data_IF_292347208794
#
_entry.id   IF_292347208794
#
_cell.length_a   1.000
_cell.length_b   1.000
_cell.length_c   1.000
_cell.angle_alpha   90.00
_cell.angle_beta   90.00
_cell.angle_gamma   90.00
#
_symmetry.space_group_name_H-M   'P 1'
#
loop_
_entity.id
_entity.type
_entity.pdbx_description
1 polymer ?
#
# COMPACT_ATOMS: atom_id res chain seq x y z
N UNK A 1 1.78 8.17 68.07
CA UNK A 1 1.47 6.63 66.88
C UNK A 1 1.39 7.65 65.86
N UNK A 2 2.53 7.35 64.97
CA UNK A 2 2.62 8.11 63.21
C UNK A 2 2.32 7.61 62.83
N UNK A 3 1.67 6.99 61.77
CA UNK A 3 0.69 6.15 61.13
C UNK A 3 1.54 6.75 59.47
N UNK A 4 2.23 5.90 59.31
CA UNK A 4 3.02 5.73 57.73
C UNK A 4 1.74 5.17 56.89
N UNK A 5 0.83 5.92 56.02
CA UNK A 5 0.34 5.63 54.89
C UNK A 5 1.24 5.21 53.66
N UNK A 6 1.59 3.83 53.37
CA UNK A 6 2.19 3.52 52.20
C UNK A 6 1.27 3.55 50.97
N UNK A 7 1.50 4.09 49.83
CA UNK A 7 0.79 4.42 49.05
C UNK A 7 1.24 3.67 48.25
N UNK A 8 1.08 2.03 47.88
CA UNK A 8 0.96 1.42 46.76
C UNK A 8 0.94 1.72 45.27
N UNK A 9 1.54 1.62 44.84
CA UNK A 9 1.26 2.20 42.95
C UNK A 9 0.28 1.09 42.67
N UNK A 10 -0.90 1.08 42.13
CA UNK A 10 -0.85 0.16 41.30
C UNK A 10 -0.19 -0.17 39.92
N UNK A 11 0.07 -1.50 39.54
CA UNK A 11 0.94 -1.89 38.76
C UNK A 11 0.29 -1.26 37.40
N UNK A 12 1.60 -0.43 37.01
CA UNK A 12 1.14 -0.20 35.33
C UNK A 12 1.28 -1.07 34.22
N UNK A 13 0.19 -1.73 34.28
CA UNK A 13 0.43 -2.43 33.11
C UNK A 13 0.66 -1.97 31.29
N UNK A 14 1.59 -2.11 31.52
CA UNK A 14 2.11 -1.64 29.97
C UNK A 14 1.20 -2.36 29.04
N UNK A 15 0.93 -1.56 28.45
CA UNK A 15 0.10 -2.20 26.92
C UNK A 15 0.88 -2.47 26.08
N UNK A 16 1.42 -3.92 26.12
CA UNK A 16 2.37 -3.92 25.20
C UNK A 16 1.53 -4.24 23.54
N UNK A 17 2.55 -3.24 22.97
CA UNK A 17 2.12 -2.97 21.42
C UNK A 17 2.58 -3.99 20.45
N UNK A 18 1.14 -5.05 21.00
CA UNK A 18 1.11 -6.57 20.10
C UNK A 18 1.16 -6.21 18.44
N UNK A 19 2.25 -6.31 17.71
CA UNK A 19 2.23 -6.42 16.24
C UNK A 19 0.65 -6.51 15.75
N UNK A 20 0.42 -6.10 15.07
CA UNK A 20 -0.66 -6.80 14.26
C UNK A 20 -0.75 -8.19 13.50
N UNK A 21 -2.06 -9.23 13.71
CA UNK A 21 -2.02 -10.27 13.50
C UNK A 21 -1.82 -10.74 12.00
N UNK A 22 -1.26 -11.82 11.78
CA UNK A 22 -1.13 -12.17 10.15
C UNK A 22 -2.37 -11.40 9.07
N UNK A 23 -2.44 -11.03 8.05
CA UNK A 23 -3.27 -10.47 7.43
C UNK A 23 -3.74 -11.61 6.29
N UNK A 24 -3.29 -13.02 6.29
CA UNK A 24 -4.02 -14.16 5.33
C UNK A 24 -4.29 -15.17 6.65
N UNK A 25 -5.71 -15.46 6.37
CA UNK A 25 -6.19 -16.08 7.68
C UNK A 25 -6.85 -17.34 6.73
N UNK A 26 -6.70 -18.75 6.21
CA UNK A 26 -7.22 -19.80 6.30
C UNK A 26 -8.07 -20.41 6.68
N UNK A 27 -9.07 -21.26 6.63
CA UNK A 27 -9.90 -21.89 7.26
C UNK A 27 -9.47 -23.54 8.11
N UNK A 28 -8.13 -23.68 7.98
CA UNK A 28 -7.37 -24.50 8.84
C UNK A 28 -6.09 -23.82 9.21
N UNK A 29 -5.45 -24.25 10.51
CA UNK A 29 -4.14 -23.91 10.89
C UNK A 29 -3.70 -24.36 10.35
N UNK A 30 -2.36 -23.87 9.41
CA UNK A 30 -1.48 -23.93 8.69
C UNK A 30 -2.01 -24.83 7.23
N UNK A 31 -3.00 -24.67 7.12
CA UNK A 31 -3.68 -24.75 5.70
C UNK A 31 -3.97 -23.62 4.88
N UNK A 32 -3.40 -23.89 3.29
CA UNK A 32 -3.61 -23.15 2.22
C UNK A 32 -5.25 -22.94 1.30
N UNK A 33 -6.17 -23.32 1.84
CA UNK A 33 -7.23 -23.54 1.77
C UNK A 33 -8.30 -22.63 2.24
N UNK A 34 -8.92 -22.07 1.47
CA UNK A 34 -10.39 -20.93 1.74
C UNK A 34 -9.66 -20.13 2.72
N UNK A 35 -9.05 -18.98 2.22
CA UNK A 35 -8.21 -18.07 2.88
C UNK A 35 -9.11 -16.88 2.32
N UNK A 36 -8.77 -16.08 3.59
CA UNK A 36 -9.15 -14.19 3.15
C UNK A 36 -7.94 -13.46 3.78
N UNK A 37 -8.05 -12.41 3.19
CA UNK A 37 -7.23 -10.90 3.41
C UNK A 37 -7.96 -10.22 3.44
N UNK A 38 -7.38 -9.62 4.45
CA UNK A 38 -7.35 -8.52 5.43
C UNK A 38 -6.46 -7.18 4.95
N UNK A 39 -6.26 -6.45 5.68
CA UNK A 39 -5.16 -5.28 5.63
C UNK A 39 -4.76 -4.84 6.99
N UNK A 40 -3.67 -3.85 7.14
CA UNK A 40 -3.40 -4.02 8.67
C UNK A 40 -4.80 -3.34 9.69
N UNK A 41 -5.76 -2.90 9.41
CA UNK A 41 -6.72 -2.63 10.23
C UNK A 41 -7.66 -3.68 10.35
N UNK A 42 -7.56 -5.27 9.90
CA UNK A 42 -8.29 -6.08 10.07
C UNK A 42 -9.50 -6.10 9.04
N UNK A 43 -9.87 -5.04 8.31
CA UNK A 43 -10.61 -5.15 7.15
C UNK A 43 -10.47 -3.76 6.01
N UNK A 44 -10.70 -4.30 4.74
CA UNK A 44 -10.52 -2.61 3.89
C UNK A 44 -11.88 -1.66 3.88
N UNK A 45 -11.63 -0.92 2.88
CA UNK A 45 -12.71 0.63 4.02
C UNK A 45 -14.17 -0.03 3.82
N UNK A 46 -14.67 -0.98 2.90
CA UNK A 46 -15.75 -1.08 2.96
C UNK A 46 -16.46 -2.28 3.85
N UNK A 47 -15.43 -2.45 4.73
CA UNK A 47 -15.73 -3.51 5.92
C UNK A 47 -15.80 -4.62 5.49
N UNK A 48 -14.94 -5.26 3.99
CA UNK A 48 -14.94 -6.68 3.95
C UNK A 48 -13.60 -6.87 3.90
N UNK A 49 -13.76 -8.60 4.43
CA UNK A 49 -12.59 -9.13 3.65
C UNK A 49 -12.59 -9.53 2.44
N UNK A 50 -11.39 -9.84 2.23
CA UNK A 50 -11.09 -10.62 0.76
C UNK A 50 -10.90 -11.81 0.44
N UNK A 51 -12.06 -12.50 -0.05
CA UNK A 51 -12.20 -13.97 -0.10
C UNK A 51 -10.65 -14.88 -1.17
N UNK A 52 -10.17 -15.69 -0.77
CA UNK A 52 -9.47 -16.39 -1.99
C UNK A 52 -9.72 -18.21 -2.00
N UNK A 53 -9.56 -18.40 -3.21
CA UNK A 53 -9.30 -19.63 -3.02
C UNK A 53 -8.27 -20.62 -2.20
N UNK A 54 -7.14 -19.97 -2.49
CA UNK A 54 -5.96 -20.70 -1.93
C UNK A 54 -4.95 -19.64 -1.42
N UNK A 55 -4.06 -19.36 -0.57
CA UNK A 55 -2.92 -18.74 -0.55
C UNK A 55 -1.73 -19.61 -0.40
N UNK A 56 -0.36 -18.94 -0.92
CA UNK A 56 0.68 -19.92 -0.97
C UNK A 56 1.82 -19.16 0.16
N UNK A 57 2.79 -19.52 0.30
CA UNK A 57 3.97 -19.12 1.14
C UNK A 57 5.28 -19.20 1.37
N UNK A 58 5.59 -18.66 -0.33
CA UNK A 58 6.92 -19.01 -0.34
C UNK A 58 8.20 -18.45 0.42
N UNK A 59 8.73 -19.22 0.98
CA UNK A 59 10.11 -18.91 1.76
C UNK A 59 11.45 -18.90 0.90
N UNK A 60 11.52 -18.98 -0.29
CA UNK A 60 12.64 -18.52 -1.57
C UNK A 60 12.07 -18.11 -2.63
N UNK A 61 12.86 -17.40 -3.55
CA UNK A 61 12.69 -17.05 -5.16
C UNK A 61 12.75 -18.36 -5.78
N UNK A 62 12.63 -19.46 -5.52
CA UNK A 62 12.72 -20.69 -6.05
C UNK A 62 11.63 -21.22 -5.82
N UNK A 63 11.08 -21.24 -5.07
CA UNK A 63 9.46 -21.54 -4.75
C UNK A 63 8.69 -20.71 -5.09
N UNK A 64 8.51 -19.64 -5.26
CA UNK A 64 7.99 -18.34 -5.88
C UNK A 64 7.89 -18.56 -7.26
N UNK A 65 8.88 -19.22 -7.49
CA UNK A 65 8.94 -19.41 -9.19
C UNK A 65 7.61 -20.43 -9.68
N UNK A 66 7.64 -21.55 -9.01
CA UNK A 66 7.04 -22.42 -8.50
C UNK A 66 5.49 -22.24 -8.08
N UNK A 67 5.06 -21.65 -7.58
CA UNK A 67 3.95 -21.07 -7.57
C UNK A 67 3.71 -20.03 -8.55
N UNK A 68 4.14 -19.47 -8.94
CA UNK A 68 3.43 -18.59 -10.07
C UNK A 68 3.10 -19.50 -11.42
N UNK A 69 4.31 -20.24 -11.34
CA UNK A 69 4.45 -21.57 -12.63
C UNK A 69 3.03 -21.74 -12.46
N UNK A 70 2.97 -22.60 -11.74
CA UNK A 70 1.60 -23.36 -11.53
C UNK A 70 0.54 -22.61 -11.65
N UNK A 71 0.14 -21.37 -10.91
CA UNK A 71 -0.76 -21.21 -11.26
C UNK A 71 -1.38 -20.31 -12.72
N UNK A 72 0.10 -20.32 -12.80
CA UNK A 72 0.02 -19.66 -14.73
C UNK A 72 -0.66 -20.70 -15.60
N UNK A 73 0.29 -21.99 -15.26
CA UNK A 73 -0.69 -23.06 -15.83
C UNK A 73 -2.14 -23.63 -15.70
N UNK A 74 -2.71 -23.04 -14.24
CA UNK A 74 -3.58 -23.54 -14.33
C UNK A 74 -5.30 -22.16 -14.62
N UNK A 75 -4.08 -20.93 -15.26
CA UNK A 75 -4.59 -19.92 -15.18
C UNK A 75 -5.43 -19.14 -13.97
N UNK A 76 -4.51 -19.35 -12.97
CA UNK A 76 -5.13 -18.92 -11.57
C UNK A 76 -5.00 -17.44 -11.53
N UNK A 77 -5.48 -16.24 -11.01
CA UNK A 77 -5.36 -15.03 -10.61
C UNK A 77 -5.03 -14.91 -9.63
N UNK A 78 -3.54 -14.27 -9.50
CA UNK A 78 -2.81 -14.30 -8.49
C UNK A 78 -3.00 -12.68 -7.46
N UNK A 79 -2.62 -12.51 -6.31
CA UNK A 79 -2.37 -11.04 -6.13
C UNK A 79 -0.95 -11.60 -4.99
N UNK A 80 -0.58 -10.26 -4.34
CA UNK A 80 0.35 -10.25 -3.40
C UNK A 80 -0.21 -9.68 -2.26
N UNK A 81 -0.07 -10.33 -0.94
CA UNK A 81 0.11 -10.31 0.29
C UNK A 81 1.08 -9.93 0.84
N UNK A 82 1.09 -8.54 1.16
CA UNK A 82 2.67 -8.05 2.24
C UNK A 82 2.38 -8.37 3.56
N UNK A 83 3.36 -8.53 4.35
CA UNK A 83 3.02 -9.05 5.46
C UNK A 83 2.08 -8.27 6.36
N UNK A 84 1.40 -6.98 5.88
CA UNK A 84 0.02 -6.00 6.97
C UNK A 84 -0.42 -6.20 5.38
N UNK A 85 0.04 -5.85 4.45
CA UNK A 85 -1.47 -5.76 3.46
C UNK A 85 -2.02 -3.88 3.44
N UNK A 86 -0.74 -2.94 3.99
CA UNK A 86 -1.31 -1.67 4.49
C UNK A 86 -2.42 -0.81 3.19
N UNK A 87 -2.34 -1.09 2.14
CA UNK A 87 -2.85 -1.04 1.15
C UNK A 87 -4.46 -0.77 1.71
N UNK A 88 -4.62 0.89 1.30
CA UNK A 88 -6.12 1.08 1.41
C UNK A 88 -7.05 0.33 0.42
N UNK A 89 -6.54 0.71 -0.93
CA UNK A 89 -7.36 0.08 -2.15
C UNK A 89 -6.99 -1.21 -1.94
N UNK A 90 -8.08 -2.25 -2.57
CA UNK A 90 -8.15 -4.06 -2.83
C UNK A 90 -6.99 -4.33 -3.21
N UNK A 91 -5.60 -4.19 -3.55
CA UNK A 91 -4.34 -4.49 -4.05
C UNK A 91 -4.71 -5.64 -3.83
N UNK A 92 -4.66 -6.09 -3.14
CA UNK A 92 -4.15 -7.71 -2.29
C UNK A 92 -5.07 -9.37 -3.10
N UNK A 93 -6.60 -8.26 -3.62
CA UNK A 93 -7.54 -8.92 -3.46
C UNK A 93 -7.99 -9.79 -5.01
N UNK A 94 -7.98 -10.87 -4.68
CA UNK A 94 -7.49 -11.42 -6.02
C UNK A 94 -8.85 -11.46 -7.72
N UNK A 95 -9.64 -11.46 -6.73
CA UNK A 95 -10.95 -10.82 -7.36
C UNK A 95 -12.18 -12.76 -7.71
N UNK A 96 -12.78 -12.35 -6.91
CA UNK A 96 -13.61 -13.89 -6.49
C UNK A 96 -13.24 -14.75 -5.45
N UNK A 97 -13.79 -15.88 -5.69
CA UNK A 97 -13.44 -16.67 -4.54
C UNK A 97 -12.75 -18.48 -5.47
N UNK A 98 -11.98 -18.00 -6.40
CA UNK A 98 -11.00 -18.72 -7.58
C UNK A 98 -9.60 -18.31 -7.23
N UNK A 99 -9.05 -17.13 -6.74
CA UNK A 99 -7.75 -16.38 -6.60
C UNK A 99 -7.02 -17.19 -5.70
N UNK A 100 -5.66 -17.03 -6.07
CA UNK A 100 -4.77 -17.16 -5.05
C UNK A 100 -3.79 -16.38 -4.73
N UNK A 101 -3.77 -15.80 -3.55
CA UNK A 101 -2.75 -15.06 -2.21
C UNK A 101 -1.79 -15.79 -2.62
N UNK A 102 -0.57 -15.10 -2.71
CA UNK A 102 0.96 -15.14 -2.63
C UNK A 102 1.78 -14.22 -1.50
N UNK A 103 1.86 -14.88 -0.35
CA UNK A 103 2.05 -13.85 0.71
C UNK A 103 3.79 -14.05 0.67
N UNK A 104 4.16 -12.79 1.08
CA UNK A 104 5.84 -12.40 0.45
C UNK A 104 6.56 -12.47 1.94
N UNK A 105 5.63 -12.64 3.04
CA UNK A 105 6.05 -12.59 4.58
C UNK A 105 7.00 -13.31 4.80
N UNK A 106 7.32 -14.80 4.22
CA UNK A 106 8.64 -15.56 4.35
C UNK A 106 9.73 -15.22 3.57
N UNK A 107 9.62 -14.47 2.34
CA UNK A 107 10.64 -13.59 1.47
C UNK A 107 11.56 -12.42 2.63
N UNK A 108 12.11 -12.56 3.33
CA UNK A 108 12.31 -11.54 4.54
C UNK A 108 13.89 -11.45 4.62
N UNK A 109 14.32 -11.95 3.39
CA UNK A 109 16.12 -12.15 4.16
C UNK A 109 16.61 -10.76 3.24
N UNK A 110 18.12 -10.39 4.09
CA UNK A 110 18.83 -9.51 3.59
C UNK A 110 19.38 -10.58 2.28
N UNK A 111 19.90 -10.35 1.16
CA UNK A 111 20.54 -10.93 0.08
C UNK A 111 21.91 -10.53 0.15
N UNK A 112 22.21 -9.07 0.37
CA UNK A 112 23.62 -8.57 -0.06
C UNK A 112 23.42 -6.92 0.58
N UNK A 113 24.67 -6.47 1.00
CA UNK A 113 25.26 -5.18 1.29
C UNK A 113 26.40 -4.90 1.15
N UNK A 114 26.90 -3.92 0.33
CA UNK A 114 27.61 -3.60 -0.64
C UNK A 114 28.40 -2.02 0.03
N UNK A 115 28.90 -1.85 1.13
CA UNK A 115 29.15 -0.19 1.79
C UNK A 115 30.11 0.66 0.68
N UNK A 116 30.40 -0.23 -0.19
CA UNK A 116 31.51 1.03 -1.11
C UNK A 116 31.06 1.71 -1.58
N UNK A 117 29.48 0.64 -2.88
CA UNK A 117 28.89 1.35 -3.37
C UNK A 117 27.56 1.76 -2.83
N UNK A 118 27.52 1.65 -1.76
CA UNK A 118 25.81 2.42 -0.76
C UNK A 118 25.04 1.26 -1.53
N UNK A 119 24.87 0.01 -1.84
CA UNK A 119 24.39 -0.83 -2.26
C UNK A 119 23.35 -1.74 -1.26
N UNK A 120 22.07 -1.68 -1.18
CA UNK A 120 21.84 -2.83 -0.59
C UNK A 120 20.51 -3.76 -0.73
N UNK A 121 21.07 -5.17 -1.21
CA UNK A 121 19.77 -6.19 -1.09
C UNK A 121 19.01 -6.73 -0.77
N UNK A 122 17.86 -6.72 -0.89
CA UNK A 122 16.89 -7.69 0.27
C UNK A 122 15.62 -8.12 -0.25
N UNK A 123 14.81 -8.94 0.45
CA UNK A 123 13.56 -9.86 0.15
C UNK A 123 12.86 -8.68 0.11
N UNK A 124 11.43 -8.88 -1.38
CA UNK A 124 10.24 -8.03 -0.79
C UNK A 124 9.12 -8.30 0.24
N UNK A 125 9.63 -8.92 1.43
CA UNK A 125 8.86 -8.82 2.28
C UNK A 125 9.72 -7.99 3.64
N UNK A 126 10.87 -7.85 3.76
CA UNK A 126 11.58 -7.14 4.56
C UNK A 126 10.82 -5.96 5.28
N UNK A 127 10.62 -5.82 6.51
CA UNK A 127 9.99 -4.62 6.77
C UNK A 127 11.07 -3.28 6.50
N UNK A 128 10.54 -1.97 6.43
CA UNK A 128 11.31 -1.23 6.50
C UNK A 128 12.58 -0.72 7.73
N UNK A 129 11.61 -0.93 8.42
CA UNK A 129 12.17 -0.91 10.11
C UNK A 129 14.26 -1.85 10.14
N UNK A 130 13.48 -3.15 9.80
CA UNK A 130 14.96 -4.15 8.96
C UNK A 130 16.25 -3.42 8.84
N UNK A 131 14.95 -3.09 6.59
CA UNK A 131 15.93 -2.21 6.18
C UNK A 131 16.86 -0.96 6.82
N UNK A 132 16.61 -0.42 7.73
CA UNK A 132 16.64 1.13 8.41
C UNK A 132 18.29 0.21 8.90
N UNK A 133 18.09 -0.78 9.56
CA UNK A 133 18.52 -1.23 10.34
C UNK A 133 19.86 -1.78 10.30
N UNK A 134 19.89 -2.89 9.17
CA UNK A 134 20.41 -3.52 8.36
C UNK A 134 21.81 -2.32 7.36
N UNK A 135 20.91 -1.15 6.90
CA UNK A 135 21.77 -0.20 6.45
C UNK A 135 22.38 0.81 7.26
N UNK A 136 22.02 1.14 8.44
CA UNK A 136 22.53 1.74 9.78
C UNK A 136 23.96 0.98 10.27
N UNK A 137 23.71 -0.53 9.81
CA UNK A 137 25.35 -1.30 10.34
C UNK A 137 26.00 -1.45 9.48
N UNK A 138 25.99 -0.76 8.46
CA UNK A 138 26.88 -0.46 7.26
C UNK A 138 27.44 0.82 7.19
N UNK A 139 26.91 1.89 8.12
CA UNK A 139 27.64 3.21 8.02
C UNK A 139 25.83 4.08 6.70
N UNK A 140 25.33 3.34 6.22
CA UNK A 140 24.26 3.96 5.17
C UNK A 140 22.88 4.30 5.54
N UNK A 141 22.65 5.44 5.35
CA UNK A 141 21.10 5.82 5.47
C UNK A 141 20.01 5.79 4.38
N UNK A 142 18.83 5.39 4.67
CA UNK A 142 17.53 5.54 4.03
C UNK A 142 17.21 7.08 4.21
N UNK A 143 17.77 7.85 2.86
CA UNK A 143 17.38 9.24 2.91
C UNK A 143 15.92 9.67 3.28
N UNK A 144 15.03 9.15 2.86
CA UNK A 144 13.61 9.36 3.09
C UNK A 144 12.79 8.21 3.61
N UNK A 145 11.54 8.55 4.26
CA UNK A 145 10.62 7.32 5.13
C UNK A 145 9.73 7.44 4.80
N UNK A 146 8.27 6.63 4.94
CA UNK A 146 7.53 6.88 5.59
C UNK A 146 7.72 6.64 6.71
N UNK A 147 6.48 7.08 7.71
CA UNK A 147 6.18 7.51 9.01
C UNK A 147 6.16 5.60 10.01
N UNK A 148 5.32 4.95 8.98
CA UNK A 148 5.08 3.45 9.35
C UNK A 148 6.53 2.47 8.72
N UNK A 149 7.13 2.03 9.78
CA UNK A 149 8.09 1.27 9.77
C UNK A 149 7.70 -0.13 9.50
N UNK A 150 6.32 -0.97 9.40
CA UNK A 150 6.40 -1.90 9.06
C UNK A 150 5.39 -2.45 7.72
N UNK A 151 5.81 -1.20 6.80
CA UNK A 151 5.81 -1.41 5.69
C UNK A 151 6.86 -2.45 5.12
N UNK A 152 6.74 -3.35 4.22
CA UNK A 152 7.96 -4.36 3.45
C UNK A 152 7.96 -3.36 2.59
N UNK A 153 9.02 -3.81 2.13
CA UNK A 153 9.86 -3.23 1.10
C UNK A 153 9.20 -3.02 -0.12
N UNK A 154 9.02 -4.23 -0.82
CA UNK A 154 8.50 -4.70 -2.08
C UNK A 154 7.23 -4.52 -2.06
N UNK A 155 5.99 -3.69 -1.30
CA UNK A 155 5.30 -3.26 -0.56
C UNK A 155 5.24 -1.29 -1.26
N UNK A 156 6.15 -1.25 0.05
CA UNK A 156 6.51 0.20 -0.34
C UNK A 156 7.19 1.10 -2.10
N UNK A 157 8.01 -0.10 -2.75
CA UNK A 157 7.68 -0.02 -3.89
C UNK A 157 6.88 0.45 -4.94
N UNK A 158 6.12 -1.24 -4.44
CA UNK A 158 4.65 -1.26 -5.53
C UNK A 158 4.16 0.11 -5.47
N UNK A 159 3.70 0.79 -4.60
CA UNK A 159 2.84 1.63 -3.93
C UNK A 159 3.62 3.16 -4.34
N UNK A 160 4.61 3.16 -4.77
CA UNK A 160 5.23 4.62 -4.69
C UNK A 160 5.04 5.38 -3.53
N UNK A 161 5.43 4.82 -2.41
CA UNK A 161 5.46 5.21 -0.77
C UNK A 161 6.80 6.34 -0.56
N UNK A 162 6.64 7.07 -0.16
CA UNK A 162 7.32 8.71 0.15
C UNK A 162 7.36 9.14 1.62
N UNK A 163 8.41 9.50 1.98
CA UNK A 163 8.74 10.53 3.50
C UNK A 163 7.86 11.82 2.78
N UNK A 164 8.68 13.05 3.14
CA UNK A 164 8.87 14.30 3.35
C UNK A 164 10.24 15.41 2.51
N UNK A 165 10.04 15.65 1.63
CA UNK A 165 10.75 16.14 1.07
C UNK A 165 10.79 17.23 -0.35
N UNK A 166 11.29 18.47 -0.52
CA UNK A 166 10.94 19.52 -1.80
C UNK A 166 12.28 19.23 -2.13
N UNK A 167 13.88 19.23 -1.49
CA UNK A 167 15.15 18.85 -2.55
C UNK A 167 15.39 17.54 -2.78
N UNK A 168 15.95 17.78 -3.93
CA UNK A 168 17.29 16.36 -4.93
C UNK A 168 15.85 16.16 -5.56
N UNK A 169 16.12 14.40 -5.55
CA UNK A 169 14.87 13.78 -6.35
C UNK A 169 13.91 13.64 -5.96
N UNK A 170 13.28 14.29 -4.66
CA UNK A 170 12.48 14.23 -3.46
C UNK A 170 12.39 13.30 -2.44
N UNK A 171 11.26 12.70 -2.01
CA UNK A 171 11.20 12.06 -1.25
C UNK A 171 10.69 9.95 -1.24
N UNK A 172 10.81 10.02 -2.56
CA UNK A 172 9.98 8.78 -2.90
C UNK A 172 11.17 7.98 -2.87
N UNK A 173 10.86 6.65 -2.48
CA UNK A 173 11.81 5.33 -2.11
C UNK A 173 12.30 4.89 -3.19
N UNK A 174 11.00 4.76 -4.21
CA UNK A 174 11.44 3.73 -5.50
C UNK A 174 12.73 4.70 -6.58
N UNK A 175 13.30 6.11 -6.15
CA UNK A 175 13.81 6.42 -6.75
C UNK A 175 15.11 6.07 -6.20
N UNK A 176 15.08 5.38 -5.27
CA UNK A 176 17.02 5.08 -4.79
C UNK A 176 16.41 3.55 -5.20
N UNK A 177 15.98 2.80 -6.46
CA UNK A 177 16.09 1.11 -6.68
C UNK A 177 17.02 1.28 -8.18
N UNK A 178 17.59 0.72 -8.01
CA UNK A 178 19.03 0.25 -8.95
C UNK A 178 18.92 -0.56 -9.63
N UNK A 179 18.10 -1.63 -9.15
CA UNK A 179 17.96 -3.05 -9.80
C UNK A 179 16.63 -3.71 -8.69
N UNK A 180 15.89 -4.71 -9.39
CA UNK A 180 14.87 -5.64 -8.90
C UNK A 180 15.11 -6.74 -9.68
N UNK A 181 14.42 -7.91 -8.97
CA UNK A 181 14.26 -9.10 -9.53
C UNK A 181 12.59 -9.71 -9.16
N UNK A 182 11.83 -9.61 -10.49
CA UNK A 182 10.39 -9.61 -10.43
C UNK A 182 9.79 -10.91 -10.97
N UNK A 183 9.54 -11.51 -10.40
CA UNK A 183 8.66 -13.44 -10.91
C UNK A 183 7.64 -13.05 -11.93
N UNK A 184 7.66 -13.49 -13.00
CA UNK A 184 6.39 -13.04 -13.76
C UNK A 184 6.10 -14.39 -14.14
N UNK A 185 4.44 -14.07 -15.02
CA UNK A 185 3.96 -15.14 -15.63
C UNK A 185 5.22 -15.21 -16.86
N UNK A 186 5.22 -16.60 -17.76
CA UNK A 186 5.48 -17.19 -19.00
C UNK A 186 5.21 -17.80 -20.02
N UNK A 187 5.30 -18.35 -20.97
CA UNK A 187 4.80 -19.39 -21.86
C UNK A 187 5.47 -20.61 -21.21
N UNK A 188 4.60 -21.62 -22.18
CA UNK A 188 4.76 -22.95 -21.78
C UNK A 188 5.80 -23.60 -21.71
N UNK A 189 6.29 -22.81 -22.93
CA UNK A 189 8.20 -23.14 -23.45
C UNK A 189 9.18 -22.87 -22.80
N UNK A 190 9.06 -21.45 -21.61
CA UNK A 190 9.63 -21.21 -20.69
C UNK A 190 9.45 -21.58 -19.30
N UNK A 191 8.57 -22.62 -19.00
CA UNK A 191 8.00 -23.09 -17.76
C UNK A 191 7.02 -22.24 -16.95
N UNK A 192 6.62 -21.58 -17.89
CA UNK A 192 5.26 -20.79 -17.22
C UNK A 192 5.35 -19.80 -16.86
N UNK A 193 6.53 -19.68 -15.79
CA UNK A 193 6.97 -18.49 -15.21
C UNK A 193 8.39 -18.61 -15.40
N UNK A 194 9.00 -16.94 -14.85
CA UNK A 194 10.02 -16.59 -14.96
C UNK A 194 10.98 -15.19 -13.91
N UNK A 195 11.96 -15.63 -13.96
CA UNK A 195 12.83 -14.20 -13.11
C UNK A 195 13.01 -13.21 -14.15
N UNK A 196 12.24 -11.93 -14.08
CA UNK A 196 13.09 -10.79 -14.75
C UNK A 196 13.92 -10.33 -13.80
N UNK A 197 15.64 -9.77 -14.55
CA UNK A 197 16.26 -9.50 -13.82
C UNK A 197 16.36 -8.35 -14.08
N UNK A 198 16.33 -7.38 -13.19
CA UNK A 198 15.79 -5.71 -14.04
C UNK A 198 17.26 -5.01 -13.40
N UNK A 199 18.26 -4.17 -13.89
CA UNK A 199 19.18 -3.79 -13.31
C UNK A 199 19.05 -2.06 -13.90
N UNK A 200 20.49 -1.17 -13.45
CA UNK A 200 20.25 0.70 -14.22
C UNK A 200 20.62 0.35 -15.67
N UNK A 201 19.91 1.09 -15.53
CA UNK A 201 19.35 1.83 -17.33
C UNK A 201 18.52 0.32 -17.84
N UNK A 202 18.26 -0.49 -17.17
CA UNK A 202 16.82 -1.08 -17.70
C UNK A 202 15.50 -0.70 -17.98
N UNK A 203 15.59 -0.50 -19.48
CA UNK A 203 14.18 0.60 -19.62
C UNK A 203 12.80 -0.01 -19.26
N UNK A 204 12.79 -0.98 -18.39
CA UNK A 204 11.44 -1.63 -17.90
C UNK A 204 11.70 -1.44 -16.18
N UNK A 205 12.89 -1.13 -15.86
CA UNK A 205 12.75 -0.67 -14.52
C UNK A 205 11.97 0.38 -14.14
N UNK A 206 11.71 1.39 -14.71
CA UNK A 206 11.21 2.28 -14.57
C UNK A 206 9.67 1.91 -14.17
N UNK A 207 8.92 0.89 -15.35
CA UNK A 207 7.86 0.72 -15.06
C UNK A 207 7.56 -0.30 -13.79
N UNK A 208 8.87 -1.43 -13.37
CA UNK A 208 8.75 -2.39 -12.63
C UNK A 208 8.74 -1.57 -10.60
N UNK A 209 8.99 -0.15 -11.06
CA UNK A 209 9.41 0.21 -9.66
C UNK A 209 8.40 1.14 -8.87
N UNK A 210 6.89 1.21 -9.69
CA UNK A 210 5.74 1.58 -9.40
C UNK A 210 4.93 0.69 -10.24
N UNK A 211 4.55 -0.34 -9.85
CA UNK A 211 3.82 -1.45 -10.63
C UNK A 211 2.38 -1.71 -10.18
N UNK A 212 2.18 -1.38 -8.90
CA UNK A 212 1.00 -1.76 -8.38
C UNK A 212 0.26 -3.19 -7.68
N UNK A 213 1.86 -3.89 -8.33
CA UNK A 213 1.66 -5.42 -8.61
C UNK A 213 0.88 -5.78 -9.48
N UNK A 214 0.93 -5.52 -10.28
CA UNK A 214 0.63 -6.05 -11.43
C UNK A 214 1.34 -6.40 -12.69
N UNK A 215 2.70 -6.46 -12.70
CA UNK A 215 3.54 -6.86 -12.83
C UNK A 215 4.30 -8.23 -12.43
N UNK A 216 3.58 -8.72 -11.59
CA UNK A 216 4.02 -9.83 -10.82
C UNK A 216 4.63 -9.94 -9.30
N UNK A 217 5.64 -10.74 -8.95
CA UNK A 217 5.97 -10.88 -7.30
C UNK A 217 7.30 -10.37 -7.54
N UNK A 218 7.28 -9.33 -6.50
CA UNK A 218 9.00 -8.60 -6.72
C UNK A 218 9.88 -9.70 -5.06
N UNK A 219 10.22 -10.68 -5.98
CA UNK A 219 11.56 -11.04 -5.28
C UNK A 219 12.26 -10.53 -4.39
N UNK A 220 12.96 -9.74 -5.14
CA UNK A 220 14.27 -8.76 -4.40
C UNK A 220 14.46 -7.69 -4.91
N UNK A 221 14.87 -6.46 -4.28
CA UNK A 221 15.15 -5.33 -4.54
C UNK A 221 15.96 -4.61 -4.44
N UNK A 222 17.01 -3.74 -5.11
CA UNK A 222 18.51 -3.28 -5.13
C UNK A 222 17.89 -2.26 -4.75
N UNK A 223 18.82 -1.37 -3.34
CA UNK A 223 18.77 0.06 -3.22
C UNK A 223 20.11 0.92 -3.62
N UNK A 224 20.65 2.21 -3.86
CA UNK A 224 21.38 2.69 -3.49
C UNK A 224 20.63 3.71 -2.68
N UNK A 225 21.93 3.74 -1.57
CA UNK A 225 21.76 4.66 0.11
C UNK A 225 22.48 5.58 0.11
N UNK A 226 22.54 6.73 0.85
CA UNK A 226 23.49 7.90 1.30
C UNK A 226 24.62 7.17 2.35
N UNK A 227 25.27 7.95 2.12
CA UNK A 227 25.94 7.45 3.72
C UNK A 227 24.92 8.23 4.94
N UNK A 228 25.51 7.36 6.09
CA UNK A 228 24.71 7.48 7.59
C UNK A 228 24.52 8.81 7.76
N UNK A 229 23.90 9.63 7.76
CA UNK A 229 23.60 10.95 8.42
C UNK A 229 22.92 11.34 9.21
N UNK A 230 22.93 12.49 10.55
CA UNK A 230 22.01 12.68 11.23
C UNK A 230 20.86 13.40 11.15
N UNK A 231 19.67 13.59 11.60
CA UNK A 231 18.51 14.42 11.34
C UNK A 231 18.36 15.28 12.87
N UNK A 232 17.97 16.56 12.60
CA UNK A 232 17.79 17.43 13.67
C UNK A 232 15.87 17.49 13.52
N UNK A 233 15.16 16.73 14.86
CA UNK A 233 13.63 16.85 14.33
C UNK A 233 13.12 18.18 15.12
N UNK A 234 12.76 18.77 15.03
CA UNK A 234 11.90 19.85 15.91
C UNK A 234 10.52 19.87 16.27
N UNK A 235 9.69 20.03 16.67
CA UNK A 235 8.56 20.05 17.07
C UNK A 235 8.04 21.71 17.17
N UNK A 236 7.29 22.25 16.08
CA UNK A 236 7.11 23.59 16.40
C UNK A 236 5.41 23.63 16.20
N UNK A 237 4.90 23.79 17.69
CA UNK A 237 3.62 24.54 17.90
C UNK A 237 2.89 25.41 16.31
N UNK A 238 3.51 26.13 15.93
CA UNK A 238 3.62 27.15 14.49
C UNK A 238 2.93 26.07 13.40
N UNK A 239 2.95 24.75 13.69
CA UNK A 239 2.94 24.23 12.15
C UNK A 239 1.53 24.21 11.92
N UNK A 240 0.59 24.46 13.00
CA UNK A 240 -0.95 24.33 13.21
C UNK A 240 -1.27 25.70 12.82
N UNK A 241 -0.44 26.52 12.93
CA UNK A 241 -1.10 28.20 12.40
C UNK A 241 -0.70 27.91 11.52
N UNK A 242 0.68 27.54 10.63
CA UNK A 242 1.04 27.56 9.26
C UNK A 242 0.17 27.40 8.05
N UNK A 243 -0.07 25.76 9.04
CA UNK A 243 -1.32 25.04 8.55
C UNK A 243 -2.91 25.63 8.31
N UNK A 244 -3.40 26.03 9.36
CA UNK A 244 -4.21 26.89 9.36
C UNK A 244 -4.24 28.50 8.47
N UNK A 245 -3.00 29.28 8.23
CA UNK A 245 -2.87 29.84 7.22
C UNK A 245 -2.79 29.58 5.98
N UNK A 246 -2.26 28.22 5.61
CA UNK A 246 -2.32 27.27 4.14
C UNK A 246 -4.16 27.51 3.50
N UNK A 247 -4.83 27.11 4.71
CA UNK A 247 -5.89 26.47 4.61
C UNK A 247 -7.15 28.57 4.22
N UNK A 248 -5.95 29.06 4.86
CA UNK A 248 -7.29 30.55 5.31
C UNK A 248 -6.54 31.06 3.91
N UNK A 249 -5.53 31.00 3.20
CA UNK A 249 -5.50 31.37 1.46
C UNK A 249 -5.84 30.95 1.08
N UNK A 250 -6.12 29.83 0.86
CA UNK A 250 -7.00 28.72 -0.11
C UNK A 250 -7.67 27.59 0.71
N UNK A 251 -8.87 27.66 1.13
CA UNK A 251 -9.10 27.02 1.61
C UNK A 251 -10.12 25.21 0.67
N UNK A 252 -9.87 25.98 -0.45
CA UNK A 252 -9.92 24.77 -1.72
C UNK A 252 -8.74 23.68 -2.00
N UNK A 253 -7.64 24.05 -1.52
CA UNK A 253 -6.57 23.49 -1.52
C UNK A 253 -6.43 21.89 -0.68
N UNK A 254 -7.52 22.54 0.56
CA UNK A 254 -6.95 21.76 1.56
C UNK A 254 -8.43 20.37 1.76
N UNK A 255 -8.55 19.32 0.76
CA UNK A 255 -9.56 18.19 1.34
C UNK A 255 -9.62 17.18 1.33
N UNK A 256 -10.11 16.90 2.71
CA UNK A 256 -10.20 15.42 2.93
C UNK A 256 -10.48 15.42 4.70
N UNK A 257 -11.10 14.17 5.33
CA UNK A 257 -10.76 13.60 6.47
C UNK A 257 -9.48 11.98 6.56
N UNK A 258 -8.62 12.87 7.04
CA UNK A 258 -7.95 11.35 7.20
C UNK A 258 -8.99 10.29 8.45
N UNK A 259 -9.09 9.01 7.96
CA UNK A 259 -10.13 8.54 8.47
C UNK A 259 -9.62 7.54 9.76
N UNK A 260 -8.97 7.97 10.83
CA UNK A 260 -7.91 7.29 11.72
C UNK A 260 -8.33 8.13 12.97
N UNK A 261 -7.63 9.16 13.10
CA UNK A 261 -7.22 10.10 13.14
C UNK A 261 -8.11 11.70 13.61
N UNK A 262 -8.69 11.73 12.51
CA UNK A 262 -9.67 12.70 11.97
C UNK A 262 -9.28 14.37 11.98
N UNK A 263 -7.66 14.21 11.54
CA UNK A 263 -7.23 15.44 10.84
C UNK A 263 -6.14 14.80 10.18
N UNK A 264 -6.33 15.76 9.32
CA UNK A 264 -4.71 16.11 8.14
C UNK A 264 -5.40 16.97 7.14
N UNK A 265 -4.17 18.31 6.70
CA UNK A 265 -4.07 18.78 5.39
C UNK A 265 -3.16 18.47 4.50
N UNK A 266 -3.47 17.85 3.63
CA UNK A 266 -2.76 17.52 2.43
C UNK A 266 -2.58 19.10 1.13
N UNK A 267 -1.93 19.42 1.43
CA UNK A 267 -1.61 20.70 0.38
C UNK A 267 -1.25 19.62 -1.14
N UNK A 268 -2.11 20.14 -2.31
CA UNK A 268 -1.92 20.02 -3.31
C UNK A 268 -1.64 20.78 -4.21
N UNK A 269 -0.54 20.80 -4.74
CA UNK A 269 -0.44 21.86 -5.74
C UNK A 269 -1.05 21.35 -7.20
N UNK A 270 -1.79 22.11 -8.21
CA UNK A 270 -2.11 22.53 -8.91
C UNK A 270 -3.47 20.95 -9.46
N UNK A 271 -4.36 20.94 -8.56
CA UNK A 271 -5.56 19.77 -9.45
C UNK A 271 -6.46 20.34 -8.65
N UNK A 272 -7.49 21.05 -9.06
CA UNK A 272 -8.87 21.68 -8.67
C UNK A 272 -10.10 20.82 -8.45
N UNK A 273 -9.94 19.47 -8.97
CA UNK A 273 -10.90 18.44 -9.07
C UNK A 273 -11.12 17.44 -7.77
N UNK A 274 -9.63 17.58 -6.75
CA UNK A 274 -10.13 17.03 -6.18
C UNK A 274 -10.82 17.67 -4.65
N UNK A 275 -10.95 18.61 -4.58
CA UNK A 275 -11.34 19.92 -3.58
C UNK A 275 -13.25 19.45 -3.57
N UNK A 276 -13.57 19.77 -5.06
CA UNK A 276 -15.05 19.46 -4.71
C UNK A 276 -16.15 18.37 -4.33
N UNK A 277 -15.36 17.31 -3.96
CA UNK A 277 -15.54 16.03 -3.61
C UNK A 277 -16.53 15.47 -2.71
N UNK A 278 -16.97 16.44 -1.58
CA UNK A 278 -17.76 16.38 -0.53
C UNK A 278 -17.94 15.31 -0.18
N UNK A 279 -16.55 14.40 0.48
CA UNK A 279 -16.76 13.16 1.06
C UNK A 279 -16.10 11.88 0.76
N UNK A 280 -15.99 11.82 -1.01
CA UNK A 280 -14.78 11.07 -1.38
C UNK A 280 -14.03 10.46 -0.44
N UNK A 281 -13.33 9.39 -0.14
CA UNK A 281 -12.09 8.94 0.78
C UNK A 281 -11.50 9.30 -0.37
N UNK A 282 -9.84 9.96 0.40
CA UNK A 282 -9.17 10.93 -0.80
C UNK A 282 -7.66 9.64 -1.66
N UNK A 283 -7.98 8.32 -1.14
CA UNK A 283 -7.19 7.70 -1.74
C UNK A 283 -7.47 7.53 -2.83
N UNK A 284 -8.76 6.87 -3.18
CA UNK A 284 -9.15 6.58 -4.66
C UNK A 284 -9.12 7.70 -5.57
N UNK A 285 -9.02 8.79 -4.93
CA UNK A 285 -9.62 9.97 -5.79
C UNK A 285 -7.62 10.67 -6.22
N UNK A 286 -6.73 10.35 -5.80
CA UNK A 286 -5.23 10.38 -6.44
C UNK A 286 -5.28 9.22 -7.93
N UNK A 287 -5.68 8.43 -7.94
CA UNK A 287 -5.98 7.68 -9.68
C UNK A 287 -6.80 8.39 -10.41
N UNK A 288 -7.73 9.14 -10.34
CA UNK A 288 -8.68 9.85 -10.78
C UNK A 288 -7.73 10.10 -11.82
N UNK A 289 -8.54 10.34 -13.10
CA UNK A 289 -7.77 10.48 -14.26
C UNK A 289 -5.99 10.32 -14.22
N UNK A 290 -5.49 8.98 -13.16
CA UNK A 290 -3.94 8.78 -13.58
C UNK A 290 -3.82 9.11 -14.92
N UNK A 291 -4.63 8.42 -15.91
CA UNK A 291 -3.79 8.22 -17.90
C UNK A 291 -3.23 9.66 -18.15
N UNK A 292 -4.20 10.99 -17.76
CA UNK A 292 -4.02 12.04 -18.06
C UNK A 292 -2.72 12.78 -17.58
N UNK A 293 -2.70 12.28 -16.10
CA UNK A 293 -1.36 12.98 -15.33
C UNK A 293 -0.43 13.15 -15.62
N UNK A 294 -0.10 11.49 -16.05
CA UNK A 294 1.51 11.06 -15.65
C UNK A 294 1.59 10.80 -17.47
N UNK A 295 0.29 11.32 -18.55
CA UNK A 295 0.85 11.68 -19.88
C UNK A 295 0.81 10.56 -20.45
N UNK A 296 -0.01 9.92 -21.63
CA UNK A 296 -0.33 8.80 -22.85
C UNK A 296 0.92 7.98 -23.12
N UNK A 297 2.16 8.60 -23.31
CA UNK A 297 3.46 8.27 -23.56
C UNK A 297 3.89 7.33 -22.82
N UNK A 298 4.03 7.66 -21.62
CA UNK A 298 3.89 6.97 -20.05
C UNK A 298 3.37 5.56 -20.03
N UNK A 299 2.03 6.18 -19.64
CA UNK A 299 1.10 4.84 -19.72
C UNK A 299 1.55 4.09 -20.67
N UNK A 300 1.57 4.10 -21.93
CA UNK A 300 1.32 3.16 -23.33
C UNK A 300 2.87 2.49 -23.19
N UNK A 301 4.03 2.94 -22.71
CA UNK A 301 5.26 2.52 -21.92
C UNK A 301 4.83 1.29 -20.78
N UNK A 302 4.20 1.70 -19.85
CA UNK A 302 3.81 0.84 -18.80
C UNK A 302 3.12 0.06 -19.66
N UNK A 303 1.78 -0.04 -19.97
CA UNK A 303 1.29 -0.45 -20.85
C UNK A 303 1.91 -1.75 -21.69
N UNK A 304 2.93 -1.16 -22.21
CA UNK A 304 3.94 -2.23 -22.97
C UNK A 304 4.29 -3.57 -22.16
N UNK A 305 4.99 -3.17 -21.33
CA UNK A 305 5.52 -4.01 -19.93
C UNK A 305 4.46 -4.79 -19.61
N UNK A 306 3.66 -4.37 -18.95
CA UNK A 306 2.50 -5.34 -18.39
C UNK A 306 1.83 -6.28 -19.70
N UNK A 307 1.80 -6.12 -20.59
CA UNK A 307 1.08 -6.81 -21.78
C UNK A 307 2.33 -8.28 -22.10
N UNK A 308 3.58 -7.56 -21.70
CA UNK A 308 4.93 -8.62 -21.89
C UNK A 308 4.91 -9.49 -20.64
N UNK A 309 4.76 -9.31 -19.69
CA UNK A 309 4.99 -9.68 -18.07
C UNK A 309 3.28 -10.67 -18.09
N UNK A 310 2.46 -9.75 -17.75
CA UNK A 310 1.04 -10.88 -18.09
C UNK A 310 0.40 -10.46 -19.04
N UNK A 311 0.58 -11.54 -20.26
CA UNK A 311 -0.50 -11.43 -21.28
C UNK A 311 -2.40 -11.46 -21.11
N UNK A 312 -2.15 -12.74 -19.77
CA UNK A 312 -3.23 -13.20 -19.46
C UNK A 312 -4.16 -12.26 -18.27
N UNK A 313 -3.69 -11.49 -17.76
CA UNK A 313 -3.74 -10.71 -16.77
C UNK A 313 -3.78 -11.31 -15.47
N UNK A 314 -2.96 -12.19 -15.55
CA UNK A 314 -3.46 -13.03 -13.95
C UNK A 314 -3.02 -12.23 -13.00
N UNK A 315 -2.36 -10.90 -12.42
CA UNK A 315 -2.54 -9.98 -11.64
C UNK A 315 -2.95 -9.01 -11.82
N UNK A 316 -3.78 -8.90 -12.64
CA UNK A 316 -4.80 -8.02 -12.60
C UNK A 316 -6.65 -7.87 -12.15
N UNK A 317 -6.79 -7.01 -11.31
CA UNK A 317 -7.91 -6.83 -10.75
C UNK A 317 -9.00 -5.74 -11.39
N UNK A 318 -10.20 -5.74 -11.14
CA UNK A 318 -11.38 -4.80 -11.89
C UNK A 318 -10.52 -3.57 -11.04
N UNK A 319 -10.17 -2.93 -9.80
CA UNK A 319 -10.00 -2.07 -9.92
C UNK A 319 -8.58 -1.06 -10.47
N UNK A 320 -7.53 -1.90 -10.85
CA UNK A 320 -6.37 -2.19 -11.51
C UNK A 320 -6.49 -1.86 -12.78
N UNK A 321 -7.47 -2.88 -13.60
CA UNK A 321 -7.91 -2.01 -14.89
C UNK A 321 -8.43 -1.17 -15.20
N UNK A 322 -9.33 -0.42 -14.21
CA UNK A 322 -10.24 0.89 -14.22
C UNK A 322 -9.21 2.13 -14.38
N UNK A 323 -8.07 1.89 -12.99
CA UNK A 323 -6.92 2.95 -12.88
C UNK A 323 -5.95 2.60 -14.32
N UNK A 324 -6.15 2.02 -14.72
CA UNK A 324 -4.64 1.88 -16.07
C UNK A 324 -5.43 2.18 -17.04
N UNK A 325 -7.08 1.85 -17.22
CA UNK A 325 -7.76 2.76 -18.80
C UNK A 325 -7.90 3.65 -18.86
N UNK A 326 -7.92 4.44 -17.84
CA UNK A 326 -8.22 6.07 -17.63
C UNK A 326 -9.66 5.90 -17.35
N UNK A 327 -10.42 5.11 -17.08
CA UNK A 327 -12.07 5.52 -16.72
C UNK A 327 -11.99 6.01 -15.48
N UNK A 328 -13.20 6.89 -15.36
CA UNK A 328 -13.53 7.79 -13.77
C UNK A 328 -13.62 6.27 -12.63
N UNK A 329 -13.39 6.34 -11.54
CA UNK A 329 -13.02 6.20 -10.46
C UNK A 329 -14.03 6.02 -9.65
N UNK A 330 -15.17 6.57 -9.96
CA UNK A 330 -16.48 6.88 -9.38
C UNK A 330 -17.36 5.60 -10.05
N UNK A 331 -17.63 4.64 -9.06
CA UNK A 331 -18.38 4.09 -9.37
C UNK A 331 -19.45 3.83 -8.31
N UNK A 332 -20.90 4.33 -8.76
CA UNK A 332 -21.77 4.42 -8.07
C UNK A 332 -22.64 3.15 -7.93
N UNK A 333 -22.91 2.54 -7.11
CA UNK A 333 -23.41 1.55 -6.34
C UNK A 333 -23.47 0.91 -4.95
N UNK A 334 -24.12 0.36 -4.47
CA UNK A 334 -24.52 0.18 -3.25
C UNK A 334 -22.84 -0.28 -2.43
N UNK A 335 -23.05 0.78 -1.33
CA UNK A 335 -22.01 0.12 -0.35
C UNK A 335 -20.51 1.27 -1.07
N UNK A 336 -20.65 2.10 -2.34
CA UNK A 336 -19.56 2.55 -2.96
C UNK A 336 -18.74 3.66 -1.85
N UNK A 337 -19.29 4.20 -1.33
CA UNK A 337 -18.98 4.99 -0.25
C UNK A 337 -18.32 5.07 0.78
N UNK A 338 -18.82 3.65 1.38
CA UNK A 338 -17.76 3.30 2.03
C UNK A 338 -15.89 2.63 1.38
N UNK A 339 -16.33 2.95 0.35
CA UNK A 339 -15.28 2.12 -0.94
C UNK A 339 -14.18 3.14 -0.89
N UNK A 340 -15.14 4.10 -1.02
CA UNK A 340 -14.12 5.87 -1.32
C UNK A 340 -14.35 5.95 -3.20
N UNK A 341 -15.14 4.89 -3.37
CA UNK A 341 -15.83 5.15 -5.13
C UNK A 341 -16.59 6.12 -5.35
N UNK A 342 -17.51 6.71 -4.15
CA UNK A 342 -18.89 7.71 -4.57
C UNK A 342 -18.67 8.62 -3.52
N UNK A 343 -19.96 9.81 -3.53
CA UNK A 343 -19.68 11.01 -2.15
C UNK A 343 -21.10 10.03 -2.03
N UNK A 344 -21.24 10.35 -1.11
CA UNK A 344 -22.45 9.55 0.41
C UNK A 344 -22.96 10.60 0.24
N UNK A 345 -24.42 10.46 -0.42
CA UNK A 345 -25.81 11.56 -1.09
C UNK A 345 -26.69 10.51 -0.73
N UNK A 346 -27.01 9.42 -0.97
CA UNK A 346 -27.86 8.17 0.07
C UNK A 346 -27.64 7.75 0.64
N UNK A 347 -28.28 6.72 1.76
CA UNK A 347 -28.33 5.48 2.63
C UNK A 347 -27.72 4.95 1.53
N UNK A 348 -28.33 4.32 0.44
CA UNK A 348 -27.53 3.16 -0.26
C UNK A 348 -26.09 3.04 -0.23
N UNK A 349 -25.70 4.04 -0.54
CA UNK A 349 -24.08 4.51 -0.67
C UNK A 349 -23.36 4.11 0.44
N UNK A 350 -23.79 3.86 1.62
CA UNK A 350 -23.32 3.88 2.47
C UNK A 350 -23.35 2.18 3.23
N UNK A 351 -24.30 1.19 2.62
CA UNK A 351 -24.29 0.06 2.81
C UNK A 351 -25.54 0.18 4.18
N UNK A 352 -26.54 -0.10 3.96
CA UNK A 352 -27.77 0.41 5.14
C UNK A 352 -27.22 -0.74 6.14
N UNK A 353 -27.15 -2.25 5.07
CA UNK A 353 -27.12 -3.63 5.68
C UNK A 353 -26.12 -3.83 6.65
N UNK A 354 -25.29 -2.77 7.13
CA UNK A 354 -23.98 -2.80 7.37
C UNK A 354 -24.43 -2.18 8.69
N UNK A 355 -25.79 -1.41 8.87
CA UNK A 355 -25.51 -0.16 9.69
C UNK A 355 -25.28 1.11 9.89
N UNK A 356 -24.40 1.26 8.13
CA UNK A 356 -24.09 2.62 7.72
C UNK A 356 -25.04 3.36 6.85
N UNK A 357 -25.27 4.64 7.31
CA UNK A 357 -25.72 5.67 6.65
C UNK A 357 -25.24 6.89 6.37
N UNK A 358 -25.90 7.47 5.49
CA UNK A 358 -25.51 8.71 5.22
C UNK A 358 -25.51 9.97 5.69
N UNK A 359 -24.74 10.66 6.59
CA UNK A 359 -25.21 11.28 7.51
C UNK A 359 -24.04 12.60 7.38
N UNK A 360 -24.66 13.60 8.27
CA UNK A 360 -23.66 14.78 8.28
C UNK A 360 -21.84 14.40 9.40
N UNK A 361 -21.25 14.95 8.59
CA UNK A 361 -20.12 14.54 9.64
C UNK A 361 -20.17 15.35 10.76
N UNK A 362 -19.35 14.58 11.94
CA UNK A 362 -18.90 14.85 13.10
C UNK A 362 -18.80 16.01 13.40
N UNK A 363 -17.68 16.69 13.01
CA UNK A 363 -16.69 18.11 12.70
C UNK A 363 -16.93 19.01 11.77
N UNK A 364 -16.77 18.54 10.61
CA UNK A 364 -17.46 19.29 9.44
C UNK A 364 -18.88 18.99 9.32
N UNK A 365 -19.59 20.03 9.57
CA UNK A 365 -21.03 19.50 9.29
C UNK A 365 -21.81 19.61 8.36
N UNK A 366 -21.00 20.54 7.01
CA UNK A 366 -21.29 20.45 5.39
C UNK A 366 -21.06 19.31 4.46
N UNK A 367 -20.24 18.41 5.19
CA UNK A 367 -19.52 17.53 4.53
C UNK A 367 -20.70 16.08 4.96
N UNK A 368 -21.05 15.07 4.12
CA UNK A 368 -21.51 13.89 4.15
C UNK A 368 -20.93 13.21 4.24
N UNK A 369 -20.72 12.42 5.70
CA UNK A 369 -19.84 10.99 5.62
C UNK A 369 -20.69 9.66 5.86
N UNK A 370 -20.27 8.32 5.50
CA UNK A 370 -20.78 7.23 5.83
C UNK A 370 -20.99 7.48 7.76
N UNK A 371 -21.88 7.43 8.59
CA UNK A 371 -21.53 7.26 10.28
C UNK A 371 -22.10 5.60 10.56
N UNK A 372 -21.89 4.87 11.06
CA UNK A 372 -22.73 3.77 11.86
C UNK A 372 -23.56 4.41 13.05
N UNK A 373 -24.92 4.05 12.68
CA UNK A 373 -26.20 4.10 13.38
C UNK A 373 -25.32 3.69 14.88
N UNK A 374 -25.77 4.33 16.31
CA UNK A 374 -25.82 3.89 17.06
C UNK A 374 -26.64 2.90 18.15
N UNK A 375 -27.95 2.31 16.76
CA UNK A 375 -28.91 1.84 17.20
C UNK A 375 -28.37 0.51 16.88
N UNK A 376 -27.39 0.08 16.15
CA UNK A 376 -26.52 -1.41 15.18
C UNK A 376 -25.38 -1.56 15.90
#
# INVERSE_FOLDING_TARGET
MHYCILLVSPPVYLAGATAPPPVVHCSKSGGTADCTVTNAYGAFPDRSTCHAARAAFPSSEGELLAVVANATASGTKMKVATRFSHSVPKLACPGGNRGLIVSTNALSSVVSVDAARRRVTVEGGVTLGQLIDVAGRAGLAVPHTPYWLGLTVGGLISTGAHGSSVWGKGSAVHERVVGMRVVTPAPASEGFAKVRVLNAGDPELDAAKVSLGVLGVISQITLELEPMFKRSVRFKRSVIRDVQRLRDVNPDSLCGLEVYNGILMRWRCASTAACRTGGRTIENAAFEGAVNKYGAARVAGFMKVKRAYDPDGLFSSEWSDQVLAGGGMSVVRDGCALEGLCVCSRDSHCAPAKGYFCRRGRVYKEARVCRRDDKF
#
